data_IF_392681600719
#
_entry.id   IF_392681600719
#
_cell.length_a   1.000
_cell.length_b   1.000
_cell.length_c   1.000
_cell.angle_alpha   90.00
_cell.angle_beta   90.00
_cell.angle_gamma   90.00
#
_symmetry.space_group_name_H-M   'P 1'
#
loop_
_entity.id
_entity.type
_entity.pdbx_description
1 polymer ?
#
# COMPACT_ATOMS: atom_id res chain seq x y z
N UNK A 1 -41.48 -49.78 16.27
CA UNK A 1 -40.30 -50.09 15.26
C UNK A 1 -40.39 -47.98 15.37
N UNK A 2 -39.12 -48.08 16.27
CA UNK A 2 -38.93 -46.17 15.84
C UNK A 2 -38.27 -45.52 14.10
N UNK A 3 -39.02 -44.77 14.12
CA UNK A 3 -38.14 -44.07 12.72
C UNK A 3 -36.99 -43.65 13.37
N UNK A 4 -36.10 -43.73 12.36
CA UNK A 4 -34.95 -42.88 12.30
C UNK A 4 -35.00 -42.09 11.03
N UNK A 5 -35.70 -40.44 11.06
CA UNK A 5 -35.81 -39.46 10.38
C UNK A 5 -34.31 -39.13 9.74
N UNK A 6 -33.54 -39.26 8.66
CA UNK A 6 -32.06 -38.94 8.22
C UNK A 6 -32.15 -37.80 7.25
N UNK A 7 -32.62 -36.79 7.89
CA UNK A 7 -33.04 -35.29 7.74
C UNK A 7 -31.99 -34.07 8.28
N UNK A 8 -31.72 -34.33 9.06
CA UNK A 8 -31.07 -33.17 10.03
C UNK A 8 -29.40 -33.25 10.42
N UNK A 9 -28.75 -33.76 8.66
CA UNK A 9 -27.50 -33.52 8.88
C UNK A 9 -26.91 -32.66 8.31
N UNK A 10 -27.73 -32.13 7.48
CA UNK A 10 -27.63 -31.06 6.10
C UNK A 10 -27.16 -29.67 6.34
N UNK A 11 -27.87 -29.18 7.33
CA UNK A 11 -28.02 -27.52 7.13
C UNK A 11 -26.67 -27.33 8.43
N UNK A 12 -26.42 -27.68 9.01
CA UNK A 12 -25.57 -27.30 10.21
C UNK A 12 -23.91 -27.63 9.38
N UNK A 13 -23.54 -29.19 9.01
CA UNK A 13 -22.24 -28.68 7.49
C UNK A 13 -22.39 -28.51 6.48
N UNK A 14 -23.96 -27.71 5.83
CA UNK A 14 -23.53 -26.60 4.79
C UNK A 14 -23.15 -24.84 5.56
N UNK A 15 -23.30 -24.55 6.62
CA UNK A 15 -23.22 -23.24 7.64
C UNK A 15 -21.78 -23.59 7.95
N UNK A 16 -21.26 -24.66 8.17
CA UNK A 16 -19.66 -24.67 8.77
C UNK A 16 -19.03 -25.15 7.59
N UNK A 17 -19.51 -25.46 6.46
CA UNK A 17 -18.40 -25.22 4.71
C UNK A 17 -18.59 -24.06 4.76
N UNK A 18 -19.89 -23.42 4.71
CA UNK A 18 -19.71 -21.88 4.35
C UNK A 18 -18.92 -21.06 5.64
N UNK A 19 -18.75 -21.31 6.40
CA UNK A 19 -17.95 -20.48 7.28
C UNK A 19 -16.63 -20.69 7.18
N UNK A 20 -15.88 -21.66 6.72
CA UNK A 20 -14.58 -22.38 6.72
C UNK A 20 -14.39 -21.44 4.68
N UNK A 21 -15.51 -21.71 4.49
CA UNK A 21 -15.03 -21.19 3.05
C UNK A 21 -15.45 -19.54 3.15
N UNK A 22 -15.94 -18.43 3.64
CA UNK A 22 -16.00 -16.96 4.38
C UNK A 22 -14.29 -16.93 4.97
N UNK A 23 -13.66 -17.85 5.58
CA UNK A 23 -12.59 -17.62 6.40
C UNK A 23 -11.46 -18.14 5.38
N UNK A 24 -11.46 -18.64 4.55
CA UNK A 24 -10.52 -18.77 3.57
C UNK A 24 -10.34 -17.53 2.13
N UNK A 25 -11.79 -16.78 2.00
CA UNK A 25 -11.54 -15.69 1.36
C UNK A 25 -11.36 -14.41 2.20
N UNK A 26 -11.69 -14.27 3.51
CA UNK A 26 -10.50 -13.44 4.64
C UNK A 26 -9.17 -13.66 4.50
N UNK A 27 -9.09 -15.07 4.91
CA UNK A 27 -7.22 -14.75 4.65
C UNK A 27 -6.72 -14.35 3.01
N UNK A 28 -7.54 -14.94 2.43
CA UNK A 28 -6.62 -14.52 1.10
C UNK A 28 -6.68 -13.17 0.84
N UNK A 29 -7.38 -12.29 1.15
CA UNK A 29 -7.88 -10.51 0.91
C UNK A 29 -6.50 -10.01 1.92
N UNK A 30 -6.53 -10.67 3.37
CA UNK A 30 -5.57 -10.53 3.95
C UNK A 30 -4.00 -10.00 3.42
N UNK A 31 -3.41 -11.56 2.82
CA UNK A 31 -2.16 -12.13 2.39
C UNK A 31 -2.00 -11.35 1.18
N UNK A 32 -3.26 -10.97 0.08
CA UNK A 32 -3.51 -10.08 -0.95
C UNK A 32 -3.28 -8.74 -0.37
N UNK A 33 -3.63 -8.27 0.41
CA UNK A 33 -3.42 -6.64 1.20
C UNK A 33 -1.87 -6.50 1.57
N UNK A 34 -1.20 -7.41 2.19
CA UNK A 34 -0.28 -7.90 3.04
C UNK A 34 0.97 -7.61 1.66
N UNK A 35 0.87 -8.60 0.91
CA UNK A 35 1.84 -8.32 -0.66
C UNK A 35 1.23 -7.20 -1.51
N UNK A 36 0.61 -6.41 -0.98
CA UNK A 36 0.37 -5.02 -1.93
C UNK A 36 1.75 -4.01 -1.36
N UNK A 37 1.15 -4.02 -0.28
CA UNK A 37 1.50 -3.25 0.72
C UNK A 37 3.46 -3.70 1.27
N UNK A 38 3.45 -4.98 1.13
CA UNK A 38 5.21 -4.77 0.72
C UNK A 38 5.79 -4.72 -0.88
N UNK A 39 5.04 -4.66 -1.88
CA UNK A 39 5.45 -4.38 -3.14
C UNK A 39 5.50 -2.85 -2.95
N UNK A 40 4.43 -2.03 -2.58
CA UNK A 40 4.35 -0.87 -2.43
C UNK A 40 5.95 -0.37 -1.78
N UNK A 41 6.23 -1.08 -0.43
CA UNK A 41 7.59 -0.63 0.20
C UNK A 41 9.01 -0.45 -0.26
N UNK A 42 8.65 -1.73 -0.84
CA UNK A 42 9.56 -2.30 -2.00
C UNK A 42 9.97 -1.15 -3.15
N UNK A 43 8.94 -0.73 -3.79
CA UNK A 43 9.03 0.22 -4.81
C UNK A 43 9.50 1.56 -4.21
N UNK A 44 9.12 2.32 -2.89
CA UNK A 44 9.09 3.36 -2.68
C UNK A 44 10.67 3.14 -2.03
N UNK A 45 11.54 2.02 -1.92
CA UNK A 45 12.87 2.04 -1.29
C UNK A 45 13.61 2.14 -2.18
N UNK A 46 13.29 1.09 -3.53
CA UNK A 46 14.07 1.31 -4.77
C UNK A 46 14.09 2.47 -5.36
N UNK A 47 13.11 3.43 -5.66
CA UNK A 47 12.91 4.72 -6.23
C UNK A 47 13.79 5.90 -5.21
N UNK A 48 13.66 5.42 -4.06
CA UNK A 48 14.29 6.64 -3.03
C UNK A 48 16.17 6.41 -2.44
N UNK A 49 16.20 5.05 -3.02
CA UNK A 49 17.49 4.71 -2.95
C UNK A 49 18.36 5.13 -4.48
N UNK A 50 17.13 4.71 -5.79
CA UNK A 50 18.02 5.94 -6.68
C UNK A 50 17.85 7.52 -6.73
N UNK A 51 17.55 7.90 -5.58
CA UNK A 51 16.95 9.53 -5.82
C UNK A 51 18.61 9.87 -5.90
N UNK A 52 18.63 10.71 -6.50
CA UNK A 52 20.29 11.31 -6.71
C UNK A 52 20.88 12.70 -5.76
N UNK A 53 21.42 13.25 -5.25
CA UNK A 53 22.37 14.63 -4.65
C UNK A 53 21.30 15.75 -5.25
N UNK A 54 21.18 16.02 -6.64
CA UNK A 54 20.62 16.74 -7.37
C UNK A 54 19.13 16.77 -6.28
N UNK A 55 18.26 15.75 -6.34
CA UNK A 55 17.15 15.57 -6.16
C UNK A 55 16.90 15.93 -4.60
N UNK A 56 17.70 15.78 -4.04
CA UNK A 56 17.76 16.34 -2.48
C UNK A 56 17.80 17.78 -2.13
N UNK A 57 19.01 18.08 -2.60
CA UNK A 57 19.54 20.25 -3.04
C UNK A 57 17.91 20.62 -3.38
N UNK A 58 17.58 20.27 -4.27
CA UNK A 58 16.18 20.91 -5.63
C UNK A 58 15.03 20.89 -4.40
N UNK A 59 14.47 19.86 -3.43
CA UNK A 59 13.86 19.42 -2.46
C UNK A 59 14.35 20.08 -1.27
N UNK A 60 15.70 20.60 -0.92
CA UNK A 60 16.04 21.77 -0.36
C UNK A 60 15.46 23.08 -0.16
N UNK A 61 15.96 23.12 -1.51
CA UNK A 61 15.85 24.85 -2.11
C UNK A 61 14.26 25.10 -2.47
N UNK A 62 13.51 23.88 -2.64
CA UNK A 62 12.12 24.45 -2.56
C UNK A 62 11.39 24.17 -1.22
N UNK A 63 12.23 23.08 -0.31
CA UNK A 63 11.48 23.45 0.95
C UNK A 63 11.31 25.13 1.98
N UNK A 64 13.10 25.92 1.52
CA UNK A 64 13.77 27.10 2.07
C UNK A 64 12.38 28.07 0.96
N UNK A 65 12.42 27.65 -0.02
CA UNK A 65 11.50 28.96 -1.00
C UNK A 65 10.17 28.77 -0.14
N UNK A 66 9.41 27.84 -0.11
CA UNK A 66 8.44 28.16 0.54
C UNK A 66 8.49 28.31 1.89
N UNK A 67 9.45 28.38 2.65
CA UNK A 67 9.10 29.01 4.43
C UNK A 67 10.04 30.46 3.96
N UNK A 68 10.35 31.61 3.17
CA UNK A 68 11.00 31.94 2.95
C UNK A 68 12.34 32.21 3.50
N UNK A 69 13.24 31.48 3.51
CA UNK A 69 14.35 31.04 4.34
C UNK A 69 15.56 31.71 3.40
N UNK A 70 16.19 32.64 4.09
CA UNK A 70 17.76 32.74 3.21
C UNK A 70 18.89 32.49 3.92
N UNK A 71 19.06 31.03 3.23
CA UNK A 71 20.11 29.88 4.01
C UNK A 71 21.17 30.06 3.24
N UNK A 72 22.31 30.59 3.29
CA UNK A 72 23.34 30.24 2.29
C UNK A 72 24.17 28.69 2.72
N UNK A 73 24.11 27.87 3.74
CA UNK A 73 25.04 26.79 3.68
C UNK A 73 23.65 25.98 4.10
N UNK A 74 23.48 24.40 3.59
CA UNK A 74 22.82 23.18 3.52
C UNK A 74 23.20 22.42 5.02
N UNK A 75 22.55 22.87 5.85
CA UNK A 75 22.53 21.71 7.06
C UNK A 75 22.69 20.21 6.97
N UNK A 76 23.19 19.29 7.77
CA UNK A 76 22.71 17.81 7.91
C UNK A 76 20.87 17.52 7.82
N UNK A 77 20.50 18.64 9.22
CA UNK A 77 19.08 18.68 9.22
C UNK A 77 18.54 19.29 8.27
N UNK A 78 19.23 19.71 6.97
CA UNK A 78 18.16 20.29 5.92
C UNK A 78 18.51 19.35 4.82
N UNK A 79 19.57 18.33 4.76
CA UNK A 79 19.27 17.13 4.23
C UNK A 79 18.43 15.89 5.13
N UNK A 80 18.16 15.95 5.60
CA UNK A 80 17.44 14.49 6.64
C UNK A 80 15.86 15.11 6.01
N UNK A 81 15.75 16.69 6.50
CA UNK A 81 14.46 16.54 6.38
C UNK A 81 13.69 16.75 4.72
N UNK A 82 15.06 17.03 3.52
CA UNK A 82 14.54 16.61 1.70
C UNK A 82 14.21 15.20 1.89
N UNK A 83 15.01 14.67 2.23
CA UNK A 83 14.62 13.08 2.07
C UNK A 83 13.88 12.68 2.70
N UNK A 84 13.16 12.93 4.02
CA UNK A 84 11.92 12.39 4.24
C UNK A 84 10.88 13.21 3.30
N UNK A 85 10.81 14.42 2.92
CA UNK A 85 9.80 14.89 2.32
C UNK A 85 10.15 14.51 0.75
N UNK A 86 11.26 13.33 0.65
CA UNK A 86 11.15 13.04 -1.16
C UNK A 86 10.54 11.84 -1.16
N UNK A 87 11.03 11.24 0.38
CA UNK A 87 9.94 9.59 0.55
C UNK A 87 8.91 9.88 0.56
N UNK A 88 8.06 10.97 1.10
CA UNK A 88 6.63 10.84 1.49
C UNK A 88 5.87 11.16 0.29
N UNK A 89 6.62 11.92 -0.88
CA UNK A 89 5.95 12.42 -2.32
C UNK A 89 6.58 10.95 -3.32
N UNK A 90 7.33 10.34 -2.86
CA UNK A 90 7.29 9.19 -3.83
C UNK A 90 6.21 7.95 -3.05
N UNK A 91 5.96 7.34 -1.78
CA UNK A 91 4.85 7.47 -1.62
C UNK A 91 3.83 7.54 -1.96
N UNK A 92 3.74 8.96 -2.30
CA UNK A 92 1.95 9.40 -2.43
C UNK A 92 2.13 8.99 -4.03
N UNK A 93 3.44 8.96 -5.03
CA UNK A 93 3.51 8.98 -6.28
C UNK A 93 3.01 7.43 -6.46
N UNK A 94 3.73 6.48 -5.65
CA UNK A 94 3.16 5.10 -6.10
C UNK A 94 1.72 4.27 -5.40
N UNK A 95 1.57 5.34 -4.71
CA UNK A 95 0.09 4.76 -4.29
C UNK A 95 -0.89 4.97 -5.23
N UNK A 96 -0.93 6.07 -5.61
CA UNK A 96 -1.50 6.67 -6.56
C UNK A 96 -1.52 5.92 -7.97
N UNK A 97 -0.25 5.51 -8.60
CA UNK A 97 0.12 4.78 -9.42
C UNK A 97 -0.58 3.14 -9.20
N UNK A 98 -0.48 2.68 -7.86
CA UNK A 98 -0.98 1.42 -7.96
C UNK A 98 -2.64 1.44 -8.20
N UNK A 99 -3.22 3.26 -7.09
CA UNK A 99 -5.01 2.80 -7.21
C UNK A 99 -5.23 3.06 -8.87
N UNK A 100 -4.55 3.99 -9.72
CA UNK A 100 -4.75 4.07 -11.27
C UNK A 100 -4.63 2.65 -12.14
N UNK A 101 -3.65 1.74 -11.90
CA UNK A 101 -3.68 0.41 -12.31
C UNK A 101 -4.26 -0.36 -11.80
N UNK A 102 -5.11 -0.32 -10.41
CA UNK A 102 -6.32 -1.25 -10.32
C UNK A 102 -7.82 -0.25 -10.86
N UNK A 103 -7.78 0.88 -11.44
CA UNK A 103 -9.38 1.38 -12.30
C UNK A 103 -8.97 0.92 -13.45
N UNK A 104 -7.76 0.85 -14.28
CA UNK A 104 -7.51 0.65 -15.55
C UNK A 104 -7.46 -1.30 -15.98
N UNK A 105 -7.39 -1.82 -14.74
CA UNK A 105 -7.68 -3.45 -14.56
C UNK A 105 -9.34 -3.52 -14.90
N UNK A 106 -10.16 -2.79 -13.97
CA UNK A 106 -11.53 -2.97 -13.37
C UNK A 106 -12.15 -2.14 -14.88
N UNK A 107 -11.67 -1.40 -15.43
CA UNK A 107 -12.29 -0.51 -16.56
C UNK A 107 -13.50 -1.20 -17.40
N UNK A 108 -12.55 -2.36 -18.01
CA UNK A 108 -13.54 -2.85 -19.34
C UNK A 108 -14.35 -3.76 -18.24
N UNK A 109 -14.84 -4.70 -17.10
CA UNK A 109 -15.38 -5.39 -16.22
C UNK A 109 -17.36 -4.73 -16.22
N UNK A 110 -17.26 -3.38 -16.33
CA UNK A 110 -18.59 -2.86 -16.47
C UNK A 110 -18.93 -2.51 -18.00
#
# INVERSE_FOLDING_TARGET
MQQIDDESESEEEFDFINGIRGTQVLDRMFEEKRRERALLDANIKQRFDESTSEEIQNEIHRYWLSRKLTKQRITERDVKLAKNRLKKKIREEETNKMHMEFLERHRDQN
#
